data_IF_451789276096
#
_entry.id   IF_451789276096
#
_cell.length_a   1.000
_cell.length_b   1.000
_cell.length_c   1.000
_cell.angle_alpha   90.00
_cell.angle_beta   90.00
_cell.angle_gamma   90.00
#
_symmetry.space_group_name_H-M   'P 1'
#
loop_
_entity.id
_entity.type
_entity.pdbx_description
1 polymer ?
#
# COMPACT_ATOMS: atom_id res chain seq x y z
N UNK A 1 26.27 -18.02 9.73
CA UNK A 1 26.83 -17.84 8.99
C UNK A 1 26.62 -18.10 7.38
N UNK A 2 25.87 -18.15 7.08
CA UNK A 2 25.43 -18.36 5.37
C UNK A 2 25.07 -17.13 5.26
N UNK A 3 24.40 -16.28 5.39
CA UNK A 3 23.86 -15.03 5.68
C UNK A 3 24.91 -14.01 4.87
N UNK A 4 26.59 -14.51 5.64
CA UNK A 4 27.36 -13.14 4.78
C UNK A 4 27.77 -13.47 3.92
N UNK A 5 27.52 -14.50 3.09
CA UNK A 5 27.64 -15.41 1.72
C UNK A 5 27.17 -14.31 0.94
N UNK A 6 25.98 -13.55 0.96
CA UNK A 6 24.85 -12.59 0.04
C UNK A 6 26.00 -11.37 0.18
N UNK A 7 26.37 -11.03 -1.01
CA UNK A 7 26.74 -9.62 -1.58
C UNK A 7 26.22 -8.36 -0.65
N UNK A 8 26.49 -7.32 -0.24
CA UNK A 8 25.98 -6.39 0.73
C UNK A 8 25.17 -6.45 1.68
N UNK A 9 25.35 -7.96 1.89
CA UNK A 9 24.81 -7.91 3.30
C UNK A 9 24.93 -7.54 4.61
N UNK A 10 26.15 -7.21 4.75
CA UNK A 10 26.75 -6.67 6.22
C UNK A 10 26.68 -4.48 5.56
N UNK A 11 26.65 -4.63 4.73
CA UNK A 11 26.48 -3.05 3.88
C UNK A 11 25.36 -2.66 4.30
N UNK A 12 25.53 -1.42 5.14
CA UNK A 12 24.07 -0.41 5.49
C UNK A 12 23.49 0.18 4.00
N UNK A 13 24.24 0.64 2.79
CA UNK A 13 23.81 1.04 1.76
C UNK A 13 24.04 -0.32 0.67
N UNK A 14 24.55 -2.04 0.44
CA UNK A 14 24.66 -2.35 -0.57
C UNK A 14 23.63 -3.18 -1.16
N UNK A 15 23.55 -3.17 -1.79
CA UNK A 15 22.02 -4.92 -2.44
C UNK A 15 22.55 -5.40 -3.30
N UNK A 16 22.49 -6.86 -2.69
CA UNK A 16 23.01 -7.82 -3.49
C UNK A 16 21.97 -8.05 -5.25
N UNK A 17 22.82 -7.67 -6.13
CA UNK A 17 22.27 -7.93 -7.35
C UNK A 17 21.68 -9.38 -8.06
N UNK A 18 20.94 -10.02 -8.16
CA UNK A 18 20.84 -11.26 -8.75
C UNK A 18 21.19 -11.49 -10.37
N UNK A 19 21.49 -12.29 -10.92
CA UNK A 19 21.67 -12.42 -12.61
C UNK A 19 20.88 -13.07 -12.66
N UNK A 20 19.65 -12.82 -13.50
CA UNK A 20 18.71 -13.19 -13.81
C UNK A 20 18.74 -13.37 -15.84
N UNK A 21 17.72 -14.42 -15.95
CA UNK A 21 17.38 -14.80 -17.41
C UNK A 21 15.80 -14.70 -17.45
N UNK A 22 15.62 -13.93 -18.43
CA UNK A 22 13.60 -14.16 -18.13
C UNK A 22 12.98 -14.30 -16.78
N UNK A 23 13.59 -13.05 -16.18
CA UNK A 23 12.99 -12.90 -14.66
C UNK A 23 13.96 -14.33 -13.95
N UNK A 24 14.38 -15.07 -14.03
CA UNK A 24 14.73 -16.48 -13.14
C UNK A 24 16.61 -16.26 -12.71
N UNK A 25 16.04 -16.19 -11.26
CA UNK A 25 17.66 -15.99 -11.24
C UNK A 25 18.74 -17.29 -11.26
N UNK A 26 19.60 -17.05 -12.02
CA UNK A 26 20.87 -17.78 -12.65
C UNK A 26 21.43 -18.80 -11.17
N UNK A 27 21.68 -20.24 -11.36
CA UNK A 27 22.33 -21.06 -10.56
C UNK A 27 23.61 -21.64 -11.08
N UNK A 28 24.78 -21.52 -10.37
CA UNK A 28 25.99 -22.34 -10.36
C UNK A 28 26.30 -23.22 -9.18
N UNK A 29 26.81 -24.09 -9.34
CA UNK A 29 27.15 -25.22 -8.42
C UNK A 29 26.04 -25.03 -7.17
N UNK A 30 25.04 -25.48 -7.49
CA UNK A 30 23.87 -25.59 -6.75
C UNK A 30 23.72 -24.10 -5.81
N UNK A 31 24.33 -22.85 -5.85
CA UNK A 31 24.53 -21.48 -5.38
C UNK A 31 23.46 -20.89 -6.77
N UNK A 32 23.11 -19.64 -6.11
CA UNK A 32 22.31 -18.50 -6.29
C UNK A 32 23.21 -17.69 -6.67
N UNK A 33 23.07 -16.87 -8.20
CA UNK A 33 24.37 -16.10 -8.74
C UNK A 33 23.88 -14.87 -8.76
N UNK A 34 24.62 -13.90 -8.07
CA UNK A 34 25.00 -12.58 -7.78
C UNK A 34 25.99 -12.27 -8.71
N UNK A 35 25.98 -11.00 -9.20
CA UNK A 35 26.92 -9.79 -9.93
C UNK A 35 27.78 -9.51 -8.94
N UNK A 36 28.99 -9.87 -9.39
CA UNK A 36 30.10 -9.47 -8.89
C UNK A 36 30.69 -8.46 -8.14
N UNK A 37 29.86 -7.34 -7.65
CA UNK A 37 29.61 -5.98 -7.35
C UNK A 37 28.41 -5.99 -6.66
N UNK A 38 28.57 -5.78 -5.37
CA UNK A 38 26.83 -5.30 -4.78
C UNK A 38 26.53 -4.02 -5.07
N UNK A 39 25.19 -3.83 -5.38
CA UNK A 39 24.66 -2.62 -6.35
C UNK A 39 24.27 -1.40 -5.35
N UNK A 40 24.87 -0.55 -5.46
CA UNK A 40 24.68 0.76 -4.70
C UNK A 40 23.16 0.84 -4.30
N UNK A 41 23.02 0.79 -3.12
CA UNK A 41 21.67 1.54 -2.43
C UNK A 41 21.34 3.07 -2.36
N UNK A 42 21.52 3.55 -3.77
CA UNK A 42 21.35 5.04 -3.69
C UNK A 42 20.40 5.70 -2.81
N UNK A 43 20.70 7.17 -2.88
CA UNK A 43 19.64 7.82 -2.09
C UNK A 43 18.07 8.17 -2.38
N UNK A 44 17.69 7.65 -4.27
CA UNK A 44 17.13 7.58 -4.47
C UNK A 44 16.43 6.26 -4.30
N UNK A 45 16.99 5.60 -4.01
CA UNK A 45 15.72 4.31 -3.70
C UNK A 45 15.36 4.00 -1.89
N UNK A 46 16.45 4.72 -1.20
CA UNK A 46 15.65 5.36 0.35
C UNK A 46 14.45 5.97 -0.11
N UNK A 47 14.82 7.41 -1.09
CA UNK A 47 13.59 8.06 -0.77
C UNK A 47 12.08 7.57 -1.27
N UNK A 48 12.35 6.50 -2.17
CA UNK A 48 11.44 5.65 -3.21
C UNK A 48 10.86 4.21 -2.04
N UNK A 49 11.74 3.91 -1.19
CA UNK A 49 10.78 2.93 0.13
C UNK A 49 10.18 3.76 1.31
N UNK A 50 10.81 4.93 1.73
CA UNK A 50 10.43 5.00 2.79
C UNK A 50 8.84 6.13 2.01
N UNK A 51 8.81 6.50 0.91
CA UNK A 51 7.50 7.02 -0.01
C UNK A 51 6.18 6.17 0.54
N UNK A 52 6.55 4.83 1.18
CA UNK A 52 5.78 3.68 0.93
C UNK A 52 4.65 4.33 1.88
N UNK A 53 5.15 4.90 3.59
CA UNK A 53 4.58 5.58 4.40
C UNK A 53 3.60 6.51 4.02
N UNK A 54 3.62 7.14 2.71
CA UNK A 54 2.59 8.07 2.54
C UNK A 54 1.53 7.53 2.11
N UNK A 55 1.27 6.51 1.61
CA UNK A 55 0.07 5.78 1.58
C UNK A 55 -0.76 5.80 2.14
N UNK A 56 -0.34 5.43 3.36
CA UNK A 56 -1.31 5.37 4.80
C UNK A 56 -2.22 6.33 4.48
N UNK A 57 -1.93 7.65 4.38
CA UNK A 57 -2.87 8.84 3.96
C UNK A 57 -4.20 8.44 3.13
N UNK A 58 -3.84 8.33 2.34
CA UNK A 58 -5.04 8.16 1.14
C UNK A 58 -5.75 6.56 1.30
N UNK A 59 -5.62 5.88 2.12
CA UNK A 59 -6.56 4.69 2.10
C UNK A 59 -7.15 5.09 3.22
N UNK A 60 -9.07 4.86 2.69
CA UNK A 60 -9.86 5.47 3.29
C UNK A 60 -10.34 4.20 4.70
N UNK A 61 -10.01 2.94 4.32
CA UNK A 61 -10.22 2.42 5.06
C UNK A 61 -9.52 2.28 6.38
N UNK A 62 -8.18 3.27 6.78
CA UNK A 62 -7.46 3.43 7.57
C UNK A 62 -8.04 4.40 8.48
N UNK A 63 -7.95 5.95 7.45
CA UNK A 63 -8.62 6.95 8.14
C UNK A 63 -10.59 6.83 8.85
N UNK A 64 -11.26 5.44 8.39
CA UNK A 64 -12.33 5.39 8.71
C UNK A 64 -11.92 4.73 10.07
N UNK A 65 -10.82 3.99 10.41
CA UNK A 65 -10.60 3.28 11.50
C UNK A 65 -9.92 4.70 12.59
N UNK A 66 -9.40 5.48 12.42
CA UNK A 66 -9.15 6.83 13.29
C UNK A 66 -10.22 7.66 13.42
N UNK A 67 -11.25 7.91 12.51
CA UNK A 67 -12.14 8.69 12.61
C UNK A 67 -13.59 7.90 14.00
N UNK A 68 -13.24 6.96 14.07
CA UNK A 68 -14.18 5.69 14.77
C UNK A 68 -13.61 6.28 16.32
N UNK A 69 -12.49 6.41 16.22
CA UNK A 69 -12.08 6.62 17.60
C UNK A 69 -12.49 7.92 18.47
N UNK A 70 -13.41 6.87 19.92
CA UNK A 70 -14.50 7.77 20.75
C UNK A 70 -13.68 8.38 21.47
N UNK A 71 -12.37 8.29 22.14
CA UNK A 71 -11.38 9.20 23.47
C UNK A 71 -10.41 9.65 22.10
N UNK A 72 -9.84 10.48 22.33
CA UNK A 72 -8.67 11.32 21.46
C UNK A 72 -7.53 10.41 22.33
N UNK A 73 -7.46 10.28 23.68
CA UNK A 73 -6.40 10.13 24.48
C UNK A 73 -6.13 7.99 24.17
N UNK A 74 -7.11 7.29 23.70
CA UNK A 74 -6.84 6.12 23.04
C UNK A 74 -6.16 6.21 21.95
N UNK A 75 -5.68 6.92 21.07
CA UNK A 75 -4.79 6.84 19.90
C UNK A 75 -3.05 6.84 20.48
N UNK A 76 -2.72 7.38 21.56
CA UNK A 76 -2.27 6.94 22.12
C UNK A 76 -1.36 5.68 22.27
N UNK A 77 -2.56 5.07 22.94
CA UNK A 77 -2.38 3.76 23.21
C UNK A 77 -2.37 2.60 22.06
N UNK A 78 -3.29 3.09 21.27
CA UNK A 78 -3.45 2.64 19.90
C UNK A 78 -2.19 2.58 18.70
N UNK A 79 -2.05 4.18 18.50
CA UNK A 79 -0.46 4.16 17.90
C UNK A 79 0.93 3.01 18.46
N UNK A 80 0.94 2.83 19.98
CA UNK A 80 1.63 1.96 20.58
C UNK A 80 1.53 0.73 20.42
N UNK A 81 0.58 0.01 20.77
CA UNK A 81 0.17 -1.35 20.01
C UNK A 81 -0.22 -1.96 18.85
N UNK A 82 -0.24 -0.78 17.43
CA UNK A 82 -0.20 -0.87 16.22
C UNK A 82 1.49 -1.36 15.81
N UNK A 83 2.14 -0.21 16.26
CA UNK A 83 3.52 -0.19 15.89
C UNK A 83 4.56 -1.21 16.19
N UNK A 84 4.29 -1.89 17.60
CA UNK A 84 5.13 -2.99 18.45
C UNK A 84 4.36 -4.26 17.66
N UNK A 85 3.03 -4.17 17.01
CA UNK A 85 2.98 -5.50 16.44
C UNK A 85 3.45 -5.37 14.94
N UNK A 86 3.28 -4.40 14.11
CA UNK A 86 3.86 -3.73 13.24
C UNK A 86 5.27 -4.36 12.96
N UNK A 87 6.61 -4.03 14.47
CA UNK A 87 8.00 -4.32 14.23
C UNK A 87 7.74 -5.54 14.13
N UNK A 88 7.15 -6.29 15.06
CA UNK A 88 6.89 -7.91 15.33
C UNK A 88 6.60 -8.68 14.11
N UNK A 89 5.82 -8.21 13.62
CA UNK A 89 5.09 -8.96 12.13
C UNK A 89 5.97 -8.76 11.09
N UNK A 90 6.74 -7.45 10.65
CA UNK A 90 7.82 -6.85 9.66
C UNK A 90 8.86 -7.54 9.97
N UNK A 91 9.10 -7.47 11.47
CA UNK A 91 10.11 -7.93 11.50
C UNK A 91 10.77 -9.60 11.72
N UNK A 92 9.52 -10.59 12.19
CA UNK A 92 9.71 -11.90 11.44
C UNK A 92 9.13 -12.18 10.28
N UNK A 93 8.50 -11.35 9.16
CA UNK A 93 8.53 -11.79 7.73
C UNK A 93 9.81 -11.47 7.15
N UNK A 94 10.64 -10.84 7.57
CA UNK A 94 12.06 -10.47 6.61
C UNK A 94 12.80 -11.71 7.31
N UNK A 95 12.61 -12.07 8.12
CA UNK A 95 13.53 -13.42 9.09
C UNK A 95 12.94 -14.62 8.35
N UNK A 96 12.10 -14.45 8.37
CA UNK A 96 11.44 -15.79 7.15
C UNK A 96 11.98 -15.61 6.07
N UNK A 97 12.35 -14.77 4.97
CA UNK A 97 12.25 -14.70 3.58
C UNK A 97 14.06 -15.05 4.01
N UNK A 98 14.74 -14.43 4.70
CA UNK A 98 15.84 -14.56 4.99
C UNK A 98 16.55 -16.12 4.53
N UNK A 99 15.82 -16.60 6.14
CA UNK A 99 15.81 -18.06 6.35
C UNK A 99 16.02 -18.84 5.09
N UNK A 100 14.10 -18.84 4.39
CA UNK A 100 14.00 -19.50 3.61
C UNK A 100 15.11 -19.21 2.42
N UNK A 101 15.21 -18.13 2.31
CA UNK A 101 16.94 -18.14 0.90
C UNK A 101 17.87 -18.68 1.44
N UNK A 102 18.25 -18.46 2.72
CA UNK A 102 19.43 -19.85 2.75
C UNK A 102 18.88 -21.41 3.17
N UNK A 103 18.08 -21.31 3.32
CA UNK A 103 17.41 -23.38 3.34
C UNK A 103 17.61 -23.52 2.17
N UNK A 104 16.50 -22.81 0.91
CA UNK A 104 15.98 -22.91 -0.23
C UNK A 104 16.59 -22.59 -1.37
N UNK A 105 18.18 -22.64 -1.48
CA UNK A 105 18.49 -21.11 -2.23
C UNK A 105 18.47 -20.96 -3.90
N UNK A 106 17.63 -22.67 -4.85
CA UNK A 106 17.19 -22.88 -5.63
C UNK A 106 15.99 -23.09 -6.14
N UNK A 107 15.22 -23.14 -5.19
CA UNK A 107 13.77 -22.83 -4.95
C UNK A 107 12.83 -21.59 -5.02
N UNK A 108 13.73 -20.36 -5.14
CA UNK A 108 13.17 -19.14 -4.72
C UNK A 108 13.87 -18.22 -6.16
N UNK A 109 13.95 -18.69 -7.26
CA UNK A 109 14.19 -18.18 -8.42
C UNK A 109 13.94 -16.80 -8.86
N UNK A 110 12.69 -17.09 -8.69
CA UNK A 110 11.92 -15.94 -9.23
C UNK A 110 11.22 -15.18 -8.37
N UNK A 111 10.75 -13.63 -8.40
CA UNK A 111 9.55 -12.88 -7.73
C UNK A 111 8.59 -13.46 -7.08
N UNK A 112 8.06 -14.09 -8.17
CA UNK A 112 6.51 -14.81 -7.51
C UNK A 112 6.82 -16.07 -7.01
N UNK A 113 7.67 -17.08 -7.01
CA UNK A 113 8.50 -18.09 -6.39
C UNK A 113 8.23 -17.60 -4.60
N UNK A 114 9.52 -16.49 -4.45
CA UNK A 114 9.79 -15.63 -3.85
C UNK A 114 8.54 -15.76 -2.59
N UNK A 115 7.57 -14.74 -2.89
CA UNK A 115 5.83 -14.75 -2.41
C UNK A 115 5.73 -16.08 -1.31
N UNK A 116 6.12 -17.24 -2.17
CA UNK A 116 5.68 -18.54 -1.51
C UNK A 116 6.50 -18.76 -0.18
N UNK A 117 7.81 -18.21 -0.15
CA UNK A 117 8.85 -18.82 0.93
C UNK A 117 8.22 -19.61 2.10
N UNK A 118 7.23 -19.01 3.14
CA UNK A 118 6.67 -19.17 4.15
C UNK A 118 5.92 -20.22 4.06
N UNK A 119 5.04 -20.68 2.70
CA UNK A 119 4.58 -22.18 2.55
C UNK A 119 5.26 -23.24 2.24
N UNK A 120 6.66 -23.24 1.57
CA UNK A 120 7.42 -23.45 0.93
C UNK A 120 8.24 -24.12 2.75
N UNK A 121 8.74 -23.36 3.66
CA UNK A 121 9.28 -23.14 4.76
C UNK A 121 8.50 -24.42 5.66
N UNK A 122 7.03 -24.05 5.65
CA UNK A 122 5.78 -24.45 6.52
C UNK A 122 6.26 -26.25 6.19
N UNK A 123 5.94 -26.39 5.02
CA UNK A 123 5.41 -27.51 4.49
C UNK A 123 7.01 -28.57 4.53
N UNK A 124 7.72 -28.29 4.71
CA UNK A 124 8.95 -28.89 4.78
C UNK A 124 9.99 -29.23 5.75
N UNK A 125 9.55 -27.93 6.81
CA UNK A 125 10.13 -27.96 8.56
C UNK A 125 9.25 -27.95 9.12
N UNK A 126 7.61 -28.71 9.26
CA UNK A 126 6.69 -28.57 10.36
C UNK A 126 5.87 -29.95 9.76
N UNK A 127 5.67 -30.57 10.89
CA UNK A 127 4.89 -31.88 10.44
C UNK A 127 3.91 -31.70 9.87
N UNK A 128 3.10 -32.37 8.95
CA UNK A 128 2.15 -32.48 8.09
C UNK A 128 1.11 -31.24 8.58
N UNK A 129 0.72 -32.02 10.13
CA UNK A 129 -0.33 -31.52 10.74
C UNK A 129 -0.78 -29.88 11.29
N UNK A 130 0.64 -29.51 11.76
CA UNK A 130 1.16 -28.26 12.10
C UNK A 130 1.28 -27.38 10.95
N UNK A 131 2.10 -27.17 9.66
CA UNK A 131 1.57 -27.03 8.42
C UNK A 131 0.25 -26.95 7.91
N UNK A 132 -0.54 -27.88 8.02
CA UNK A 132 -2.32 -27.65 7.51
C UNK A 132 -2.59 -26.25 8.41
N UNK A 133 -2.21 -26.25 9.78
CA UNK A 133 -2.68 -24.90 10.50
C UNK A 133 -2.11 -23.75 9.91
N UNK A 134 -0.84 -23.28 10.07
CA UNK A 134 0.09 -22.59 9.39
C UNK A 134 -0.79 -21.69 8.06
N UNK A 135 -1.06 -22.80 7.00
CA UNK A 135 -2.10 -22.40 6.05
C UNK A 135 -3.16 -21.92 5.96
N UNK A 136 -3.76 -22.92 6.85
CA UNK A 136 -5.38 -22.39 7.25
C UNK A 136 -4.99 -20.91 7.71
N UNK A 137 -4.25 -20.40 8.66
CA UNK A 137 -3.74 -19.07 9.43
C UNK A 137 -4.02 -18.59 8.62
N UNK A 138 -3.13 -18.24 7.12
CA UNK A 138 -2.69 -17.37 5.76
C UNK A 138 -4.32 -17.21 5.06
N UNK A 139 -4.78 -18.83 5.15
CA UNK A 139 -6.00 -18.23 4.37
C UNK A 139 -7.04 -17.53 5.09
N UNK A 140 -7.22 -17.50 6.06
CA UNK A 140 -8.14 -16.89 7.34
C UNK A 140 -7.81 -15.98 7.26
N UNK A 141 -6.63 -15.07 7.30
CA UNK A 141 -6.04 -13.54 7.74
C UNK A 141 -6.46 -13.28 6.08
N UNK A 142 -5.93 -13.78 4.91
CA UNK A 142 -6.39 -13.44 3.50
C UNK A 142 -8.12 -13.18 3.29
N UNK A 143 -8.99 -13.82 3.55
CA UNK A 143 -10.52 -14.40 3.47
C UNK A 143 -10.82 -12.59 4.12
N UNK A 144 -10.56 -12.89 5.43
CA UNK A 144 -11.26 -11.50 6.53
C UNK A 144 -10.91 -10.50 6.21
N UNK A 145 -9.68 -10.02 5.39
CA UNK A 145 -9.32 -8.51 4.48
C UNK A 145 -10.20 -8.24 3.86
N UNK A 146 -9.78 -9.72 2.49
CA UNK A 146 -10.88 -9.72 0.67
C UNK A 146 -12.22 -9.25 1.37
N UNK A 147 -12.53 -10.14 2.20
CA UNK A 147 -14.20 -9.55 2.68
C UNK A 147 -14.77 -8.19 2.93
N UNK A 148 -13.47 -7.67 3.88
CA UNK A 148 -13.86 -6.32 4.23
C UNK A 148 -13.77 -4.94 2.86
N UNK A 149 -12.50 -5.30 1.83
CA UNK A 149 -12.31 -4.99 0.70
C UNK A 149 -13.58 -5.06 -0.20
N UNK A 150 -13.88 -5.96 -0.45
CA UNK A 150 -15.02 -6.50 -1.39
C UNK A 150 -16.40 -6.21 -1.16
N UNK A 151 -16.54 -5.96 0.31
CA UNK A 151 -17.24 -5.24 1.26
C UNK A 151 -17.61 -3.95 0.69
N UNK A 152 -16.52 -2.89 1.08
CA UNK A 152 -16.34 -1.84 0.85
C UNK A 152 -16.44 -1.27 -0.51
N UNK A 153 -15.71 -1.75 -1.37
CA UNK A 153 -15.68 -1.76 -2.66
C UNK A 153 -17.22 -1.27 -3.35
N UNK A 154 -18.04 -2.75 -3.13
CA UNK A 154 -19.57 -3.12 -3.81
C UNK A 154 -20.65 -2.05 -3.05
N UNK A 155 -20.58 -2.03 -1.53
CA UNK A 155 -20.83 -0.58 -1.05
C UNK A 155 -20.76 1.01 -1.69
N UNK A 156 -19.59 0.79 -1.78
CA UNK A 156 -19.18 2.33 -2.38
C UNK A 156 -19.95 2.70 -4.07
N UNK A 157 -19.96 0.95 -4.64
CA UNK A 157 -21.11 1.23 -6.20
C UNK A 157 -22.31 1.58 -5.70
N UNK A 158 -22.67 0.74 -4.93
CA UNK A 158 -24.37 1.06 -4.47
C UNK A 158 -24.63 2.48 -4.07
N UNK A 159 -23.82 2.71 -2.82
CA UNK A 159 -24.68 4.12 -2.27
C UNK A 159 -23.82 5.34 -3.15
N UNK A 160 -22.49 5.36 -3.48
CA UNK A 160 -21.78 6.57 -3.66
C UNK A 160 -22.22 6.52 -5.16
N UNK A 161 -22.46 5.25 -5.78
CA UNK A 161 -22.35 5.86 -7.70
C UNK A 161 -23.52 5.64 -8.45
N UNK A 162 -24.54 4.30 -7.94
CA UNK A 162 -25.56 4.65 -7.77
C UNK A 162 -27.20 4.64 -7.12
N UNK A 163 -26.69 4.97 -6.13
CA UNK A 163 -27.76 5.92 -5.33
C UNK A 163 -27.52 7.11 -5.10
N UNK A 164 -25.79 7.65 -4.77
CA UNK A 164 -25.54 8.83 -4.82
C UNK A 164 -25.76 10.20 -6.23
N UNK A 165 -25.52 9.15 -7.19
CA UNK A 165 -25.10 9.51 -8.90
C UNK A 165 -26.25 9.26 -9.70
N UNK A 166 -26.58 8.08 -9.88
CA UNK A 166 -27.96 7.91 -10.95
C UNK A 166 -29.01 7.51 -10.46
N UNK A 167 -29.37 6.96 -9.19
CA UNK A 167 -30.66 6.86 -8.79
C UNK A 167 -30.69 7.59 -7.44
N UNK A 168 -31.11 8.68 -7.47
CA UNK A 168 -30.89 9.63 -5.82
C UNK A 168 -32.21 9.01 -4.82
N UNK A 169 -32.89 8.17 -5.79
CA UNK A 169 -34.61 7.57 -4.57
C UNK A 169 -34.44 6.45 -4.84
N UNK A 170 -33.54 5.55 -5.23
CA UNK A 170 -33.28 4.22 -4.85
C UNK A 170 -33.52 3.88 -3.65
N UNK A 171 -34.52 2.81 -3.41
CA UNK A 171 -34.93 2.32 -2.15
C UNK A 171 -33.77 1.04 -1.64
N UNK A 172 -33.95 0.73 -0.26
CA UNK A 172 -32.75 0.29 0.35
C UNK A 172 -32.28 -1.28 -0.30
N UNK A 173 -33.27 -1.71 -0.93
CA UNK A 173 -33.95 -2.82 -1.48
C UNK A 173 -32.77 -3.12 -2.63
N UNK A 174 -33.21 -1.98 -3.54
CA UNK A 174 -32.65 -1.98 -5.19
C UNK A 174 -30.85 -1.29 -4.99
N UNK A 175 -30.50 -1.15 -3.66
CA UNK A 175 -28.97 -0.49 -3.37
C UNK A 175 -28.18 -2.04 -2.82
N UNK A 176 -29.07 -2.67 -2.10
CA UNK A 176 -28.47 -4.28 -1.69
C UNK A 176 -28.41 -5.39 -2.68
N UNK A 177 -29.44 -4.93 -3.76
CA UNK A 177 -29.46 -5.86 -4.61
C UNK A 177 -27.89 -5.77 -5.90
N UNK A 178 -27.98 -3.81 -5.87
CA UNK A 178 -26.54 -3.68 -6.76
C UNK A 178 -25.45 -3.71 -6.17
N UNK A 179 -25.24 -3.99 -4.80
CA UNK A 179 -24.49 -4.02 -3.62
C UNK A 179 -24.03 -5.78 -4.09
N UNK A 180 -24.89 -6.95 -3.82
CA UNK A 180 -24.75 -8.20 -4.03
C UNK A 180 -24.46 -8.18 -5.76
N UNK A 181 -24.50 -7.68 -6.60
CA UNK A 181 -24.49 -8.10 -8.12
C UNK A 181 -22.70 -7.49 -8.02
N UNK A 182 -22.39 -5.89 -7.58
CA UNK A 182 -21.43 -5.65 -7.88
C UNK A 182 -20.13 -6.24 -7.07
N UNK A 183 -20.61 -6.77 -5.76
CA UNK A 183 -19.51 -7.93 -5.07
C UNK A 183 -19.32 -8.83 -5.88
N UNK A 184 -20.35 -9.90 -6.68
CA UNK A 184 -19.59 -10.96 -7.75
C UNK A 184 -19.35 -10.34 -8.50
N UNK A 185 -19.32 -9.03 -9.43
CA UNK A 185 -18.50 -8.86 -10.76
C UNK A 185 -17.23 -8.76 -10.16
N UNK A 186 -16.86 -7.67 -8.97
CA UNK A 186 -15.52 -7.41 -8.44
C UNK A 186 -14.40 -8.94 -7.84
N UNK A 187 -15.51 -10.05 -7.57
CA UNK A 187 -14.89 -11.62 -7.43
C UNK A 187 -14.62 -11.69 -8.44
N UNK A 188 -15.73 -12.41 -9.21
CA UNK A 188 -14.96 -12.32 -11.04
C UNK A 188 -13.86 -11.65 -11.39
N UNK A 189 -13.53 -10.96 -11.33
CA UNK A 189 -12.74 -9.83 -12.10
C UNK A 189 -11.46 -9.90 -11.17
N UNK A 190 -11.67 -10.27 -9.99
CA UNK A 190 -10.19 -10.69 -9.01
C UNK A 190 -9.81 -12.21 -9.01
N UNK A 191 -10.88 -13.34 -9.26
CA UNK A 191 -10.64 -14.56 -9.67
C UNK A 191 -9.96 -14.78 -11.10
N UNK A 192 -9.93 -13.88 -12.22
CA UNK A 192 -9.86 -13.96 -13.79
C UNK A 192 -7.67 -13.40 -13.15
N UNK A 193 -7.70 -12.19 -12.69
CA UNK A 193 -6.88 -11.48 -12.37
C UNK A 193 -5.38 -12.63 -11.08
N UNK A 194 -6.05 -13.36 -10.63
CA UNK A 194 -5.41 -14.09 -9.78
C UNK A 194 -4.55 -15.36 -10.52
N UNK A 195 -5.44 -15.83 -11.85
CA UNK A 195 -5.06 -16.83 -12.35
C UNK A 195 -3.69 -16.74 -13.42
N UNK A 196 -3.14 -15.35 -13.35
CA UNK A 196 -1.71 -15.11 -13.69
C UNK A 196 -0.48 -15.59 -12.32
N UNK A 197 -0.02 -16.44 -12.76
CA UNK A 197 1.23 -17.33 -11.93
C UNK A 197 2.47 -16.44 -11.72
N UNK A 198 2.70 -15.69 -12.79
CA UNK A 198 3.65 -15.19 -12.95
C UNK A 198 3.81 -13.80 -12.49
N UNK A 199 2.64 -13.78 -11.98
CA UNK A 199 2.59 -12.45 -11.01
C UNK A 199 2.67 -11.89 -9.74
N UNK A 200 3.23 -11.14 -9.60
CA UNK A 200 4.06 -10.53 -8.18
C UNK A 200 2.90 -9.84 -7.37
N UNK A 201 2.44 -10.45 -6.46
CA UNK A 201 1.85 -9.74 -5.40
C UNK A 201 1.83 -8.38 -5.00
N UNK A 202 3.23 -8.30 -4.48
CA UNK A 202 3.30 -7.25 -4.25
C UNK A 202 3.93 -6.10 -4.97
N UNK A 203 3.97 -6.37 -6.08
CA UNK A 203 3.52 -5.08 -7.23
C UNK A 203 2.24 -4.75 -8.13
N UNK A 204 1.36 -5.28 -7.69
CA UNK A 204 0.06 -5.37 -7.53
C UNK A 204 -0.30 -4.47 -6.48
N UNK A 205 0.19 -5.02 -5.32
CA UNK A 205 -0.06 -3.93 -3.86
C UNK A 205 0.14 -3.04 -4.13
N UNK A 206 2.00 -3.06 -4.45
CA UNK A 206 2.63 -1.45 -4.47
C UNK A 206 1.26 -0.42 -5.15
N UNK A 207 1.36 -0.94 -6.51
CA UNK A 207 0.50 -0.27 -7.57
C UNK A 207 -0.92 0.70 -7.42
N UNK A 208 -1.36 -0.23 -6.30
CA UNK A 208 -2.25 -0.05 -5.57
C UNK A 208 -2.70 0.95 -4.99
N UNK A 209 -1.21 1.00 -3.87
CA UNK A 209 -0.78 1.25 -2.82
C UNK A 209 -0.52 2.94 -3.48
N UNK A 210 0.28 3.17 -4.76
CA UNK A 210 0.26 4.38 -5.05
C UNK A 210 -0.53 4.91 -5.44
N UNK A 211 -1.37 4.29 -6.02
CA UNK A 211 -2.85 5.21 -6.86
C UNK A 211 -3.64 5.63 -5.29
N UNK A 212 -3.91 5.21 -4.34
CA UNK A 212 -4.47 5.59 -3.16
C UNK A 212 -3.97 6.41 -2.69
N UNK A 213 -2.66 6.52 -2.63
CA UNK A 213 -1.34 6.96 -1.87
C UNK A 213 -1.52 8.42 -2.16
N UNK A 214 -1.25 8.74 -3.62
CA UNK A 214 -1.21 9.91 -4.44
C UNK A 214 -2.61 10.71 -4.62
N UNK A 215 -3.70 10.12 -5.08
CA UNK A 215 -5.32 10.35 -5.07
C UNK A 215 -5.70 11.07 -3.99
N UNK A 216 -5.52 10.25 -2.78
CA UNK A 216 -6.35 10.65 -1.41
C UNK A 216 -5.64 11.29 -0.25
N UNK A 217 -3.99 11.21 -0.68
CA UNK A 217 -2.80 11.58 0.31
C UNK A 217 -2.72 12.95 0.77
N UNK A 218 -2.34 13.34 -0.46
CA UNK A 218 -2.10 15.02 -0.20
C UNK A 218 -3.72 15.88 0.14
N UNK A 219 -4.32 14.93 -0.86
CA UNK A 219 -5.67 15.87 -0.06
C UNK A 219 -6.19 15.90 1.30
N UNK A 220 -5.68 14.40 1.94
CA UNK A 220 -6.11 14.31 3.33
C UNK A 220 -5.02 14.92 4.50
N UNK A 221 -3.82 15.27 3.92
CA UNK A 221 -2.75 16.29 4.45
C UNK A 221 -3.04 17.65 4.44
N UNK A 222 -3.52 18.55 3.40
CA UNK A 222 -3.89 19.66 3.09
C UNK A 222 -5.34 19.83 3.98
N UNK A 223 -5.94 18.70 4.12
CA UNK A 223 -7.73 19.09 4.53
C UNK A 223 -6.97 19.32 6.17
N UNK A 224 -5.91 18.55 6.92
CA UNK A 224 -5.85 18.88 8.10
C UNK A 224 -5.14 19.84 8.80
N UNK A 225 -3.83 19.81 7.96
CA UNK A 225 -2.90 20.88 8.17
C UNK A 225 -3.01 22.39 7.52
N UNK A 226 -3.70 22.53 6.20
CA UNK A 226 -3.95 23.65 5.31
C UNK A 226 -5.61 24.28 5.59
N UNK A 227 -5.61 25.26 6.63
CA UNK A 227 -6.93 26.21 6.39
C UNK A 227 -8.07 26.57 5.06
N UNK A 228 -6.93 26.93 4.17
CA UNK A 228 -7.00 27.10 2.45
C UNK A 228 -7.64 26.60 1.14
N UNK A 229 -7.54 25.30 1.96
CA UNK A 229 -7.62 24.32 1.41
C UNK A 229 -9.29 24.30 0.40
N UNK A 230 -9.21 24.34 -0.85
CA UNK A 230 -10.36 24.48 -1.76
C UNK A 230 -11.36 23.28 -2.47
N UNK A 231 -12.16 23.38 -2.85
CA UNK A 231 -12.81 22.35 -3.46
C UNK A 231 -12.24 21.73 -4.96
N UNK A 232 -12.04 23.06 -5.93
CA UNK A 232 -11.49 23.12 -7.03
C UNK A 232 -10.02 22.32 -7.04
N UNK A 233 -9.06 22.99 -6.10
CA UNK A 233 -8.01 22.53 -5.61
C UNK A 233 -7.69 21.03 -5.54
N UNK A 234 -8.78 20.79 -4.49
CA UNK A 234 -9.07 19.28 -3.93
C UNK A 234 -9.27 18.11 -5.17
N UNK A 235 -10.30 18.21 -6.14
CA UNK A 235 -10.46 17.60 -7.08
C UNK A 235 -9.20 17.69 -8.05
N UNK A 236 -8.57 19.30 -8.38
CA UNK A 236 -7.33 19.11 -9.47
C UNK A 236 -6.38 17.97 -8.56
N UNK A 237 -5.95 17.87 -7.59
CA UNK A 237 -4.95 17.46 -6.74
C UNK A 237 -5.37 15.72 -7.03
N UNK A 238 -6.45 15.69 -6.37
CA UNK A 238 -6.75 13.95 -6.53
C UNK A 238 -6.96 13.44 -7.94
N UNK A 239 -7.58 14.65 -9.33
CA UNK A 239 -6.72 13.69 -10.60
C UNK A 239 -5.66 14.03 -10.96
N UNK A 240 -4.93 15.13 -11.00
CA UNK A 240 -3.56 14.95 -11.09
C UNK A 240 -3.06 13.59 -10.41
N UNK A 241 -2.85 13.68 -9.27
CA UNK A 241 -2.13 12.58 -8.32
C UNK A 241 -2.48 11.43 -9.20
N UNK A 242 -3.94 10.98 -8.81
CA UNK A 242 -4.72 9.20 -9.65
C UNK A 242 -3.88 9.06 -11.09
N UNK A 243 -3.72 10.27 -12.20
CA UNK A 243 -3.03 9.96 -13.41
C UNK A 243 -1.81 10.01 -13.69
N UNK A 244 -0.93 10.54 -12.63
CA UNK A 244 0.33 10.68 -12.39
C UNK A 244 1.08 9.45 -12.25
N UNK A 245 0.37 9.26 -11.17
CA UNK A 245 0.79 7.46 -10.78
C UNK A 245 0.68 6.98 -11.92
N UNK A 246 -0.19 6.48 -12.94
CA UNK A 246 -0.21 5.98 -14.32
C UNK A 246 0.20 6.22 -15.20
N UNK A 247 0.74 7.45 -15.50
CA UNK A 247 1.97 8.40 -16.37
C UNK A 247 3.13 8.01 -16.22
N UNK A 248 3.87 7.78 -14.59
CA UNK A 248 5.00 7.58 -13.76
C UNK A 248 4.72 6.38 -14.06
N UNK A 249 4.34 4.91 -13.57
CA UNK A 249 4.33 3.69 -13.84
C UNK A 249 4.51 3.43 -15.75
N UNK A 250 3.87 3.82 -16.30
CA UNK A 250 3.42 3.47 -17.93
C UNK A 250 4.60 3.91 -18.74
N UNK A 251 5.31 5.32 -18.50
CA UNK A 251 5.45 5.89 -19.68
C UNK A 251 6.91 6.63 -19.36
N UNK A 252 6.75 6.71 -17.87
CA UNK A 252 8.38 7.77 -17.67
C UNK A 252 9.26 6.45 -16.72
N UNK A 253 8.65 5.34 -16.10
CA UNK A 253 9.75 4.52 -14.99
C UNK A 253 10.13 3.33 -15.96
N UNK A 254 9.51 2.95 -17.55
CA UNK A 254 10.28 2.56 -18.39
C UNK A 254 11.61 2.93 -18.67
N UNK A 255 11.55 4.22 -18.74
CA UNK A 255 12.71 5.14 -19.88
C UNK A 255 14.38 4.86 -18.87
N UNK A 256 14.03 4.93 -17.57
CA UNK A 256 15.62 3.85 -16.52
C UNK A 256 15.66 5.30 -16.06
N UNK A 257 17.22 4.94 -15.51
CA UNK A 257 17.54 6.36 -14.91
C UNK A 257 16.98 6.77 -13.50
N UNK A 258 17.08 8.10 -13.54
CA UNK A 258 16.88 9.01 -12.18
C UNK A 258 14.94 8.71 -11.93
N UNK A 259 14.84 8.18 -13.31
CA UNK A 259 12.96 7.89 -13.44
C UNK A 259 13.03 6.55 -12.70
N UNK A 260 13.66 6.07 -12.55
CA UNK A 260 13.07 4.21 -11.91
C UNK A 260 12.81 4.60 -10.52
N UNK A 261 12.22 5.50 -10.14
CA UNK A 261 11.78 5.86 -8.66
C UNK A 261 10.26 5.29 -8.36
N UNK A 262 9.84 4.81 -6.85
CA UNK A 262 8.30 4.56 -6.98
C UNK A 262 7.17 5.47 -7.22
N UNK A 263 6.73 4.90 -7.99
CA UNK A 263 5.74 6.09 -8.81
C UNK A 263 4.47 7.20 -7.69
N UNK A 264 4.19 6.36 -6.76
CA UNK A 264 4.23 7.05 -5.55
C UNK A 264 4.40 8.55 -5.55
N UNK A 265 5.55 8.57 -4.54
CA UNK A 265 6.65 9.55 -4.60
C UNK A 265 6.35 11.01 -5.34
N UNK A 266 6.42 11.12 -6.84
CA UNK A 266 6.87 12.09 -7.75
C UNK A 266 4.88 12.26 -8.13
N UNK A 267 3.89 11.42 -8.16
CA UNK A 267 2.86 11.80 -8.39
C UNK A 267 2.20 12.06 -6.92
N UNK A 268 2.46 12.12 -5.95
CA UNK A 268 1.89 12.73 -4.60
C UNK A 268 2.63 14.41 -4.45
N UNK A 269 3.61 14.23 -4.99
CA UNK A 269 4.32 15.56 -5.14
C UNK A 269 3.13 16.88 -5.75
N UNK A 270 3.34 16.04 -7.17
CA UNK A 270 2.11 16.38 -8.15
C UNK A 270 1.09 16.94 -7.55
N UNK A 271 0.41 16.10 -6.67
CA UNK A 271 -1.00 16.48 -5.98
C UNK A 271 -0.73 17.76 -5.47
N UNK A 272 0.01 17.53 -4.39
CA UNK A 272 0.65 18.62 -3.71
C UNK A 272 0.28 19.84 -4.41
N UNK A 273 1.17 19.80 -5.63
CA UNK A 273 1.62 21.10 -6.06
C UNK A 273 0.07 21.51 -6.43
N UNK A 274 -0.56 20.88 -7.24
CA UNK A 274 -2.03 21.11 -8.36
C UNK A 274 -2.82 21.50 -6.97
N UNK A 275 -3.09 21.03 -5.48
CA UNK A 275 -3.61 21.37 -4.52
C UNK A 275 -3.56 22.54 -3.99
N UNK A 276 -1.99 22.84 -3.72
CA UNK A 276 -1.82 24.70 -3.62
C UNK A 276 -1.77 25.69 -4.77
N UNK A 277 -1.55 25.47 -5.59
CA UNK A 277 -1.23 25.93 -7.21
C UNK A 277 -3.06 26.63 -7.42
N UNK A 278 -4.09 25.57 -7.32
CA UNK A 278 -5.34 25.97 -7.68
C UNK A 278 -6.70 26.05 -6.68
N UNK A 279 -5.53 25.91 -5.03
CA UNK A 279 -6.59 26.44 -4.05
C UNK A 279 -6.09 28.21 -3.90
N UNK A 280 -4.93 28.72 -4.13
CA UNK A 280 -4.53 29.88 -4.48
C UNK A 280 -5.35 30.42 -5.71
N UNK A 281 -5.51 29.96 -6.95
CA UNK A 281 -6.36 30.42 -7.87
C UNK A 281 -7.77 30.51 -7.73
N UNK A 282 -8.63 29.86 -6.46
CA UNK A 282 -9.71 29.83 -6.13
C UNK A 282 -9.95 30.01 -4.73
N UNK A 283 -11.16 30.80 -4.77
CA UNK A 283 -11.66 30.82 -2.98
C UNK A 283 -12.31 30.02 -2.40
N UNK A 284 -11.67 30.25 -1.32
CA UNK A 284 -12.25 29.12 -0.02
C UNK A 284 -13.25 29.39 0.31
N UNK A 285 -14.37 28.11 0.44
CA UNK A 285 -15.40 28.53 1.30
C UNK A 285 -15.54 29.11 2.55
N UNK A 286 -15.65 30.10 3.06
CA UNK A 286 -15.95 30.05 4.66
C UNK A 286 -16.34 29.08 5.20
N UNK A 287 -17.48 28.21 5.09
CA UNK A 287 -17.97 26.87 5.81
C UNK A 287 -16.63 26.28 6.24
N UNK A 288 -15.52 25.47 5.55
CA UNK A 288 -14.48 25.25 5.85
C UNK A 288 -13.76 25.46 6.06
N UNK A 289 -13.59 26.83 6.01
CA UNK A 289 -12.36 27.83 6.94
C UNK A 289 -13.32 27.96 8.40
N UNK A 290 -14.44 27.71 8.80
CA UNK A 290 -14.91 27.85 10.04
C UNK A 290 -14.76 26.42 10.79
N UNK A 291 -15.17 25.32 9.73
CA UNK A 291 -14.63 24.46 10.51
C UNK A 291 -13.00 23.39 10.86
N UNK A 292 -12.24 24.16 10.16
CA UNK A 292 -11.14 23.81 10.12
C UNK A 292 -10.51 25.05 11.89
N UNK A 293 -10.82 26.13 11.94
CA UNK A 293 -10.91 27.07 13.14
C UNK A 293 -11.46 26.52 13.89
N UNK A 294 -12.53 25.50 13.99
CA UNK A 294 -13.38 24.74 14.79
C UNK A 294 -12.52 23.75 15.41
N UNK A 295 -11.74 22.87 14.55
CA UNK A 295 -11.34 21.68 14.67
C UNK A 295 -10.03 22.23 15.69
N UNK A 296 -9.14 23.32 15.19
CA UNK A 296 -7.87 23.50 15.65
C UNK A 296 -8.15 24.16 16.97
N UNK A 297 -8.92 24.97 17.56
CA UNK A 297 -9.45 25.14 18.68
C UNK A 297 -9.45 24.18 19.56
N UNK A 298 -10.09 22.96 18.97
CA UNK A 298 -10.69 21.59 20.26
C UNK A 298 -9.29 20.93 20.23
N UNK A 299 -8.36 21.27 19.75
CA UNK A 299 -7.00 20.13 19.84
C UNK A 299 -6.42 21.30 20.02
N UNK A 300 -6.19 22.33 20.23
CA UNK A 300 -5.43 23.19 21.81
C UNK A 300 -6.26 23.16 22.87
N UNK A 301 -7.20 23.32 23.05
CA UNK A 301 -7.98 22.74 24.44
C UNK A 301 -7.23 21.04 24.82
N UNK A 302 -7.27 20.02 24.29
CA UNK A 302 -6.73 18.62 24.41
C UNK A 302 -5.16 18.89 25.03
N UNK A 303 -4.53 20.09 23.96
CA UNK A 303 -2.90 20.06 23.88
C UNK A 303 -2.69 20.52 25.80
N UNK A 304 -3.92 21.47 25.76
CA UNK A 304 -4.03 21.85 27.24
C UNK A 304 -3.47 21.06 28.62
N UNK A 305 -4.34 19.83 28.48
CA UNK A 305 -5.07 18.89 29.27
C UNK A 305 -4.10 18.10 29.42
N UNK A 306 -2.85 17.79 28.54
CA UNK A 306 -2.27 16.08 28.57
C UNK A 306 -0.94 17.01 28.95
#
# INVERSE_FOLDING_TARGET
ENLKQFPGFLEFVGIGDPVLVDGTQQVANNLPVFSAEPADYGIITILSTLSWGLGYFGVPQVLLRFMAIRDPQEIKISRRTATTWVIISLGAAVLIGMTGRALYPTELLTASASESVFILMSSRLMPPFLAGIMMAGILAATISSSDSYLLIASSAVAKNLYQGIFDKKAEDHQVMRISKITLLLISLVAIFLALDEESVIFQIVSFAWAGFGATFGPLMLFSLFWRNTTKEGAIAGMVSGGVMVFIWKLLLKPMGGILNIYELLPAFLISCIFIVVVSKMTKTDPRVQEDYDTAMKELNKLNQLN
#
